data_IF_000328572725
#
_entry.id   IF_000328572725
#
_cell.length_a   1.000
_cell.length_b   1.000
_cell.length_c   1.000
_cell.angle_alpha   90.00
_cell.angle_beta   90.00
_cell.angle_gamma   90.00
#
_symmetry.space_group_name_H-M   'P 1'
#
loop_
_entity.id
_entity.type
_entity.pdbx_description
1 polymer ?
#
# COMPACT_ATOMS: atom_id res chain seq x y z
N UNK A 1 36.86 53.01 -15.58
CA UNK A 1 36.18 51.65 -14.78
C UNK A 1 36.19 51.05 -16.41
N UNK A 2 37.46 50.14 -16.55
CA UNK A 2 37.90 49.49 -17.40
C UNK A 2 37.17 48.47 -18.39
N UNK A 3 36.58 48.25 -19.58
CA UNK A 3 35.92 47.37 -20.10
C UNK A 3 35.92 45.98 -19.86
N UNK A 4 37.35 45.21 -19.83
CA UNK A 4 37.82 44.00 -19.77
C UNK A 4 37.30 43.92 -17.97
N UNK A 5 37.67 44.66 -16.96
CA UNK A 5 36.73 43.91 -15.64
C UNK A 5 35.14 43.92 -15.65
N UNK A 6 34.42 44.35 -16.40
CA UNK A 6 32.96 44.47 -16.68
C UNK A 6 32.96 43.12 -17.22
N UNK A 7 33.20 42.60 -18.81
CA UNK A 7 33.61 41.09 -18.85
C UNK A 7 33.11 39.83 -18.10
N UNK A 8 34.79 40.27 -17.35
CA UNK A 8 35.55 39.54 -16.26
C UNK A 8 34.13 39.02 -14.83
N UNK A 9 33.60 40.36 -14.84
CA UNK A 9 32.22 39.80 -13.62
C UNK A 9 31.14 39.34 -14.08
N UNK A 10 30.77 39.91 -15.56
CA UNK A 10 29.67 39.17 -16.27
C UNK A 10 29.85 37.40 -16.41
N UNK A 11 31.24 37.29 -16.57
CA UNK A 11 31.89 35.79 -16.77
C UNK A 11 31.33 35.18 -16.01
N UNK A 12 32.04 35.50 -14.81
CA UNK A 12 31.70 34.77 -13.08
C UNK A 12 30.42 34.82 -12.71
N UNK A 13 29.24 35.77 -13.06
CA UNK A 13 28.09 35.53 -12.69
C UNK A 13 27.39 34.42 -13.30
N UNK A 14 27.41 34.62 -14.78
CA UNK A 14 27.29 33.35 -15.45
C UNK A 14 27.22 32.02 -15.22
N UNK A 15 28.59 31.58 -15.07
CA UNK A 15 29.04 30.45 -14.12
C UNK A 15 28.77 30.13 -12.68
N UNK A 16 27.83 30.91 -12.27
CA UNK A 16 27.71 30.31 -10.44
C UNK A 16 26.25 30.15 -10.84
N UNK A 17 25.62 30.55 -12.22
CA UNK A 17 24.24 30.10 -12.25
C UNK A 17 24.03 28.64 -12.71
N UNK A 18 24.84 28.20 -13.34
CA UNK A 18 25.21 26.73 -14.03
C UNK A 18 25.31 25.52 -13.32
N UNK A 19 25.49 25.93 -11.61
CA UNK A 19 26.28 24.94 -10.77
C UNK A 19 24.77 25.29 -9.86
N UNK A 20 24.00 25.48 -9.92
CA UNK A 20 22.24 24.94 -8.99
C UNK A 20 21.71 24.01 -9.57
N UNK A 21 23.03 22.54 -9.39
CA UNK A 21 22.51 21.84 -9.91
C UNK A 21 21.15 20.91 -9.36
N UNK A 22 20.24 20.67 -10.03
CA UNK A 22 18.76 19.92 -9.75
C UNK A 22 19.19 18.80 -8.28
N UNK A 23 18.85 19.05 -7.79
CA UNK A 23 19.05 18.22 -6.43
C UNK A 23 17.77 17.07 -6.81
N UNK A 24 18.20 16.02 -7.80
CA UNK A 24 18.28 14.52 -7.97
C UNK A 24 17.28 14.69 -6.53
N UNK A 25 16.06 13.85 -6.73
CA UNK A 25 14.83 13.36 -5.45
C UNK A 25 15.43 12.56 -5.39
N UNK A 26 15.54 12.49 -4.03
CA UNK A 26 15.87 11.16 -3.30
C UNK A 26 15.10 9.87 -3.48
N UNK A 27 16.09 9.19 -4.40
CA UNK A 27 15.63 7.54 -5.30
C UNK A 27 14.73 7.43 -4.17
N UNK A 28 13.63 6.97 -4.63
CA UNK A 28 12.34 5.87 -3.96
C UNK A 28 12.90 4.86 -3.24
N UNK A 29 13.30 4.84 -2.84
CA UNK A 29 14.19 3.25 -2.31
C UNK A 29 13.05 2.15 -2.52
N UNK A 30 13.08 1.15 -3.55
CA UNK A 30 12.07 0.39 -3.91
C UNK A 30 11.53 -0.38 -2.82
N UNK A 31 9.78 -0.22 -3.36
CA UNK A 31 8.85 -0.36 -2.16
C UNK A 31 9.06 -1.58 -2.11
N UNK A 32 9.72 -2.32 -0.57
CA UNK A 32 9.85 -3.59 -0.38
C UNK A 32 8.38 -3.58 0.56
N UNK A 33 7.30 -4.06 -0.55
CA UNK A 33 5.98 -4.48 0.66
C UNK A 33 6.52 -5.42 0.94
N UNK A 34 6.51 -5.37 2.30
CA UNK A 34 6.70 -6.76 3.58
C UNK A 34 5.30 -7.55 2.52
N UNK A 35 5.76 -9.07 2.81
CA UNK A 35 4.70 -9.99 2.12
C UNK A 35 3.89 -9.75 3.03
N UNK A 36 2.12 -10.27 2.74
CA UNK A 36 1.00 -9.97 4.06
C UNK A 36 1.64 -11.52 4.68
N UNK A 37 1.55 -12.04 5.68
CA UNK A 37 1.55 -13.03 6.78
C UNK A 37 0.05 -13.57 7.52
N UNK A 38 0.03 -14.61 6.76
CA UNK A 38 -1.22 -15.71 7.63
C UNK A 38 -0.80 -15.23 9.34
N UNK A 39 -1.61 -15.07 10.23
CA UNK A 39 -1.73 -15.10 11.32
C UNK A 39 -2.25 -16.44 12.21
N UNK A 40 -3.89 -16.58 11.05
CA UNK A 40 -4.87 -17.71 11.67
C UNK A 40 -5.80 -17.40 10.91
N UNK A 41 -6.89 -18.12 10.91
CA UNK A 41 -7.87 -18.84 10.64
C UNK A 41 -9.11 -18.71 11.49
N UNK A 42 -9.93 -17.88 11.25
CA UNK A 42 -11.49 -17.87 12.64
C UNK A 42 -12.07 -18.81 11.76
N UNK A 43 -13.22 -19.34 13.17
CA UNK A 43 -14.04 -20.06 13.10
C UNK A 43 -15.29 -19.53 11.79
N UNK A 44 -15.26 -18.72 11.37
CA UNK A 44 -16.02 -17.92 10.79
C UNK A 44 -15.73 -17.94 9.17
N UNK A 45 -14.39 -18.52 9.02
CA UNK A 45 -13.35 -18.42 7.71
C UNK A 45 -12.98 -16.89 7.62
N UNK A 46 -13.16 -15.94 8.64
CA UNK A 46 -12.43 -14.70 8.36
C UNK A 46 -10.71 -15.11 8.37
N UNK A 47 -9.83 -14.16 7.63
CA UNK A 47 -8.63 -14.33 7.60
C UNK A 47 -7.65 -13.81 8.79
N UNK A 48 -7.07 -13.50 9.62
CA UNK A 48 -6.07 -12.78 10.78
C UNK A 48 -4.96 -12.72 10.07
N UNK A 49 -4.73 -11.28 9.38
CA UNK A 49 -3.30 -10.83 8.47
C UNK A 49 -2.17 -10.15 9.59
N UNK A 50 -0.93 -10.36 9.30
CA UNK A 50 -0.24 -9.26 9.47
C UNK A 50 0.37 -8.73 8.19
N UNK A 51 -0.03 -7.18 7.79
CA UNK A 51 -0.01 -5.93 7.25
C UNK A 51 0.69 -5.26 7.01
N UNK A 52 1.83 -4.66 6.14
CA UNK A 52 2.28 -3.17 6.12
C UNK A 52 1.56 -2.22 5.29
N UNK A 53 1.15 -1.52 5.69
CA UNK A 53 1.49 0.01 4.82
C UNK A 53 1.96 1.06 5.17
N UNK A 54 2.10 2.03 3.98
CA UNK A 54 3.11 3.33 3.69
C UNK A 54 2.21 3.85 3.76
N UNK A 55 2.45 4.82 3.80
CA UNK A 55 1.74 6.64 4.01
C UNK A 55 2.79 7.89 4.32
N UNK A 56 1.95 9.00 4.28
CA UNK A 56 2.40 10.14 4.66
C UNK A 56 2.53 10.66 6.14
N UNK A 57 1.81 9.62 6.62
CA UNK A 57 1.79 9.64 7.94
C UNK A 57 0.96 8.27 8.53
N UNK A 58 0.52 8.21 9.68
CA UNK A 58 0.30 7.40 10.73
C UNK A 58 -1.16 6.66 10.30
N UNK A 59 -1.91 7.75 9.67
CA UNK A 59 -3.52 7.03 9.60
C UNK A 59 -3.13 6.92 8.15
N UNK A 60 -2.59 7.04 6.95
CA UNK A 60 -2.60 6.66 5.84
C UNK A 60 -1.59 5.44 6.06
N UNK A 61 -1.04 5.40 6.14
CA UNK A 61 -0.26 4.24 6.24
C UNK A 61 -0.91 2.79 6.92
N UNK A 62 -1.73 2.60 7.99
CA UNK A 62 -2.95 2.01 8.55
C UNK A 62 -4.03 2.29 7.22
N UNK A 63 -4.60 2.96 6.85
CA UNK A 63 -5.20 2.83 5.48
C UNK A 63 -4.94 1.87 4.30
N UNK A 64 -3.55 2.80 3.93
CA UNK A 64 -3.24 1.58 3.30
C UNK A 64 -2.62 -0.03 3.50
N UNK A 65 -2.61 0.00 4.42
CA UNK A 65 -2.49 -1.19 5.13
C UNK A 65 -3.80 -2.14 5.20
N UNK A 66 -4.59 -1.88 4.96
CA UNK A 66 -5.77 -2.61 5.22
C UNK A 66 -6.28 -3.06 3.81
N UNK A 67 -6.09 -1.65 2.65
CA UNK A 67 -6.12 -2.34 0.97
C UNK A 67 -5.56 -2.97 0.89
N UNK A 68 -4.25 -2.87 1.63
CA UNK A 68 -3.14 -4.02 1.01
C UNK A 68 -4.00 -5.72 1.47
N UNK A 69 -4.51 -5.58 2.61
CA UNK A 69 -4.94 -6.99 3.21
C UNK A 69 -5.71 -7.46 2.38
N UNK A 70 -7.23 -6.79 1.82
CA UNK A 70 -7.91 -7.03 1.32
C UNK A 70 -7.62 -6.97 -0.24
N UNK A 71 -6.94 -6.21 -0.91
CA UNK A 71 -6.37 -6.87 -2.03
C UNK A 71 -5.78 -8.47 -2.16
N UNK A 72 -4.93 -8.56 -1.30
CA UNK A 72 -4.01 -9.48 -0.93
C UNK A 72 -4.94 -10.79 -1.44
N UNK A 73 -6.09 -10.83 -0.40
CA UNK A 73 -7.12 -11.88 0.33
C UNK A 73 -8.10 -12.46 -1.74
N UNK A 74 -7.91 -11.08 -1.94
CA UNK A 74 -8.81 -10.91 -3.53
C UNK A 74 -8.13 -11.26 -4.81
N UNK A 75 -6.85 -11.09 -4.76
CA UNK A 75 -6.23 -11.40 -6.15
C UNK A 75 -5.39 -12.02 -6.14
N UNK A 76 -4.41 -11.90 -4.80
CA UNK A 76 -2.87 -12.73 -4.81
C UNK A 76 -3.19 -14.10 -3.81
N UNK A 77 -4.40 -14.10 -2.91
CA UNK A 77 -3.95 -15.31 -2.14
C UNK A 77 -2.66 -15.11 -0.74
N UNK A 78 -3.07 -16.00 0.22
CA UNK A 78 -2.28 -16.10 1.42
C UNK A 78 -0.63 -16.95 1.18
N UNK A 79 0.35 -16.81 0.90
CA UNK A 79 1.21 -17.39 1.15
C UNK A 79 2.35 -17.82 1.79
N UNK A 80 2.04 -16.79 3.23
CA UNK A 80 3.28 -16.28 4.28
C UNK A 80 2.53 -16.50 5.39
N UNK A 81 3.05 -16.75 6.49
CA UNK A 81 2.55 -17.07 7.83
C UNK A 81 2.08 -18.23 7.83
N UNK A 82 1.84 -18.62 8.94
CA UNK A 82 1.17 -19.65 9.60
C UNK A 82 0.02 -20.85 8.68
N UNK A 83 -0.18 -21.65 8.55
CA UNK A 83 -0.77 -22.97 7.55
C UNK A 83 -2.30 -22.34 8.13
N UNK A 84 -3.08 -22.46 7.38
CA UNK A 84 -4.09 -22.11 7.44
C UNK A 84 -5.18 -21.11 6.81
N UNK A 85 -4.46 -20.14 6.57
CA UNK A 85 -4.81 -18.86 5.46
C UNK A 85 -5.06 -19.42 3.63
N UNK A 86 -6.21 -19.32 3.43
CA UNK A 86 -6.39 -19.60 1.79
C UNK A 86 -5.45 -19.24 0.96
N UNK A 87 -4.86 -20.09 0.44
CA UNK A 87 -3.50 -19.88 -0.92
C UNK A 87 -4.08 -19.15 -1.83
N UNK A 88 -5.36 -19.44 -2.05
CA UNK A 88 -6.39 -19.28 -3.55
C UNK A 88 -6.58 -18.17 -3.18
N UNK A 89 -7.14 -16.85 -4.36
CA UNK A 89 -7.28 -15.36 -4.46
C UNK A 89 -8.91 -15.85 -4.58
N UNK A 90 -9.74 -14.59 -3.62
CA UNK A 90 -11.20 -14.73 -4.00
C UNK A 90 -11.53 -15.18 -5.46
N UNK A 91 -10.40 -13.75 -6.33
CA UNK A 91 -10.95 -13.70 -7.95
C UNK A 91 -9.47 -14.58 -8.44
N UNK A 92 -10.05 -15.53 -9.53
CA UNK A 92 -8.89 -16.11 -9.96
C UNK A 92 -9.34 -15.99 -11.15
N UNK A 93 -10.17 -15.21 -12.05
CA UNK A 93 -10.03 -14.37 -13.58
C UNK A 93 -8.57 -13.90 -13.67
N UNK A 94 -8.01 -13.86 -14.76
CA UNK A 94 -6.61 -13.23 -15.06
C UNK A 94 -7.22 -12.05 -15.77
N UNK A 95 -6.20 -10.85 -14.93
CA UNK A 95 -6.43 -9.18 -15.49
C UNK A 95 -7.67 -8.96 -15.00
N UNK A 96 -8.66 -9.47 -13.94
CA UNK A 96 -10.25 -8.93 -13.48
C UNK A 96 -9.88 -7.47 -12.76
N UNK A 97 -8.91 -7.10 -12.39
CA UNK A 97 -8.37 -5.81 -11.52
C UNK A 97 -8.24 -4.77 -12.79
N UNK A 98 -8.06 -5.05 -13.66
CA UNK A 98 -7.89 -4.56 -14.94
C UNK A 98 -9.56 -4.45 -15.67
N UNK A 99 -10.23 -5.69 -15.74
CA UNK A 99 -11.89 -5.84 -16.57
C UNK A 99 -12.61 -5.09 -15.80
N UNK A 100 -12.04 -4.42 -14.04
CA UNK A 100 -12.95 -4.08 -13.73
C UNK A 100 -12.64 -3.39 -13.21
N UNK A 101 -11.86 -2.06 -13.38
CA UNK A 101 -11.21 -1.44 -12.78
C UNK A 101 -12.67 -0.10 -12.31
N UNK A 102 -13.31 -0.02 -12.86
CA UNK A 102 -14.20 1.16 -12.23
C UNK A 102 -14.88 0.34 -11.07
N UNK A 103 -15.09 -0.56 -10.86
CA UNK A 103 -15.82 -1.00 -9.85
C UNK A 103 -14.75 -1.02 -8.55
N UNK A 104 -13.83 -1.30 -8.67
CA UNK A 104 -12.42 -1.56 -7.87
C UNK A 104 -11.80 -0.33 -7.49
N UNK A 105 -11.66 0.78 -8.45
CA UNK A 105 -11.61 2.21 -7.74
C UNK A 105 -12.47 2.57 -7.43
N UNK A 106 -13.83 2.70 -6.97
CA UNK A 106 -14.68 2.85 -5.93
C UNK A 106 -14.43 2.02 -4.83
N UNK A 107 -14.74 0.68 -5.32
CA UNK A 107 -14.44 -0.10 -3.69
C UNK A 107 -12.94 0.17 -3.07
N UNK A 108 -12.03 0.18 -3.62
CA UNK A 108 -11.01 0.45 -2.81
C UNK A 108 -11.03 2.18 -2.46
N UNK A 109 -11.45 3.15 -2.87
CA UNK A 109 -11.92 4.01 -2.87
C UNK A 109 -11.41 5.02 -1.02
N UNK A 110 -10.84 5.93 -0.94
CA UNK A 110 -10.46 6.07 0.67
C UNK A 110 -12.07 6.25 1.38
N UNK A 111 -12.45 5.76 2.65
CA UNK A 111 -13.54 5.38 3.16
C UNK A 111 -14.40 4.40 2.32
N UNK A 112 -14.10 3.96 1.03
CA UNK A 112 -15.04 2.95 0.52
C UNK A 112 -15.18 1.99 1.19
N UNK A 113 -16.07 0.85 0.31
CA UNK A 113 -16.38 -0.58 0.92
C UNK A 113 -15.76 -1.27 1.29
N UNK A 114 -14.43 -1.56 0.76
CA UNK A 114 -13.63 -2.27 1.34
C UNK A 114 -13.64 -2.17 2.91
N UNK A 115 -13.74 -1.06 3.53
CA UNK A 115 -13.60 -0.73 4.80
C UNK A 115 -14.74 -1.96 5.49
N UNK A 116 -15.77 -2.35 5.33
CA UNK A 116 -16.92 -3.31 5.44
C UNK A 116 -16.11 -4.80 5.84
N UNK A 117 -15.34 -4.95 5.19
CA UNK A 117 -14.53 -6.74 5.16
C UNK A 117 -13.12 -6.36 5.85
N UNK A 118 -12.58 -5.75 6.33
CA UNK A 118 -11.24 -5.68 7.02
C UNK A 118 -11.53 -4.33 8.30
N UNK A 119 -11.40 -5.48 9.43
CA UNK A 119 -11.29 -4.98 10.59
C UNK A 119 -9.63 -4.95 11.62
N UNK A 120 -9.99 -4.11 12.25
CA UNK A 120 -8.43 -4.25 13.12
C UNK A 120 -8.30 -5.19 13.97
N UNK A 121 -8.14 -6.64 13.95
CA UNK A 121 -7.67 -7.26 15.19
C UNK A 121 -7.28 -7.10 16.21
N UNK A 122 -7.77 -7.19 17.31
CA UNK A 122 -7.35 -6.83 18.64
C UNK A 122 -6.46 -6.01 18.86
N UNK A 123 -6.73 -4.89 19.60
CA UNK A 123 -6.15 -4.10 19.82
C UNK A 123 -4.63 -3.81 20.79
N UNK A 124 -4.88 -5.54 21.38
CA UNK A 124 -3.87 -5.96 22.47
C UNK A 124 -2.23 -6.62 21.82
N UNK A 125 -2.68 -6.58 20.41
CA UNK A 125 -1.30 -6.99 19.09
C UNK A 125 -1.11 -6.24 18.65
N UNK A 126 -0.80 -5.09 18.67
CA UNK A 126 -0.29 -4.13 17.89
C UNK A 126 0.78 -3.63 17.75
N UNK A 127 1.10 -4.84 16.57
CA UNK A 127 2.96 -4.93 15.96
C UNK A 127 3.49 -3.52 16.29
N UNK A 128 4.30 -3.50 16.86
CA UNK A 128 5.15 -1.64 17.09
C UNK A 128 6.19 -1.74 16.13
N UNK A 129 6.18 -2.76 14.94
CA UNK A 129 7.37 -2.31 13.68
C UNK A 129 6.84 -0.83 12.76
N UNK A 130 7.47 -0.04 13.52
CA UNK A 130 7.51 1.55 13.00
C UNK A 130 8.84 1.22 12.28
N UNK A 131 8.87 1.68 10.63
CA UNK A 131 9.81 1.89 10.29
C UNK A 131 9.62 3.61 9.87
N UNK A 132 10.73 4.46 9.62
CA UNK A 132 10.24 5.79 9.52
C UNK A 132 11.46 6.43 8.61
N UNK A 133 11.02 6.62 7.10
CA UNK A 133 12.41 7.57 6.39
C UNK A 133 11.53 8.76 6.24
N UNK A 134 12.64 9.60 5.97
CA UNK A 134 12.36 11.22 5.66
C UNK A 134 10.80 11.52 5.14
N UNK A 135 10.46 11.01 4.14
CA UNK A 135 9.04 11.03 3.78
C UNK A 135 7.58 10.21 3.75
N UNK A 136 8.33 9.26 4.20
CA UNK A 136 6.94 8.36 4.55
C UNK A 136 7.12 7.19 6.09
N UNK A 137 6.01 6.52 6.19
CA UNK A 137 6.03 5.78 7.60
C UNK A 137 5.59 5.01 7.06
N UNK A 138 5.91 3.95 7.47
CA UNK A 138 5.71 2.14 7.56
C UNK A 138 5.04 1.86 8.74
N UNK A 139 3.78 1.27 8.97
CA UNK A 139 3.27 0.67 10.10
C UNK A 139 2.87 -0.59 9.34
N UNK A 140 3.04 -1.51 10.37
CA UNK A 140 2.60 -3.02 10.14
C UNK A 140 1.57 -3.01 11.64
N UNK A 141 0.59 -3.92 10.51
CA UNK A 141 -0.78 -4.17 11.58
C UNK A 141 -1.35 -5.30 11.48
N UNK A 142 -2.06 -6.23 12.58
CA UNK A 142 -2.75 -6.77 12.27
C UNK A 142 -4.06 -7.02 12.34
N UNK A 143 -4.64 -7.18 11.15
CA UNK A 143 -6.14 -7.00 10.94
C UNK A 143 -6.98 -8.55 10.20
N UNK A 144 -8.26 -8.51 10.67
CA UNK A 144 -8.70 -9.47 10.43
C UNK A 144 -9.87 -8.89 8.89
N UNK A 145 -9.72 -10.22 7.64
CA UNK A 145 -10.30 -9.92 6.52
C UNK A 145 -11.41 -10.79 6.75
N UNK A 146 -13.04 -10.66 6.15
CA UNK A 146 -14.17 -11.33 6.08
C UNK A 146 -14.14 -11.60 4.67
N UNK A 147 -13.31 -12.89 4.68
CA UNK A 147 -13.15 -13.53 2.96
C UNK A 147 -14.42 -14.18 2.87
N UNK A 148 -15.19 -14.85 3.46
CA UNK A 148 -16.10 -15.45 2.96
C UNK A 148 -17.09 -14.46 2.31
N UNK A 149 -17.74 -13.11 3.15
CA UNK A 149 -18.65 -12.03 2.91
C UNK A 149 -18.25 -11.69 1.70
N UNK A 150 -16.76 -10.73 1.47
CA UNK A 150 -16.00 -10.53 0.06
C UNK A 150 -16.22 -11.29 -0.83
N UNK A 151 -16.79 -12.34 -0.76
CA UNK A 151 -16.67 -13.46 -2.10
C UNK A 151 -18.07 -13.42 -2.15
N UNK A 152 -19.06 -13.44 -1.35
CA UNK A 152 -20.64 -13.33 -1.74
C UNK A 152 -20.80 -11.91 -2.04
N UNK A 153 -20.25 -10.70 -1.65
CA UNK A 153 -20.32 -9.45 -2.12
C UNK A 153 -19.91 -9.50 -3.58
N UNK A 154 -18.73 -10.00 -4.03
CA UNK A 154 -18.16 -9.88 -5.59
C UNK A 154 -19.40 -10.62 -6.56
N UNK A 155 -19.92 -12.25 -5.97
CA UNK A 155 -20.70 -12.46 -6.46
C UNK A 155 -21.84 -11.94 -6.91
N UNK A 156 -23.15 -11.20 -5.56
CA UNK A 156 -23.69 -10.06 -5.94
C UNK A 156 -23.74 -8.69 -6.89
N UNK A 157 -22.39 -8.82 -6.88
CA UNK A 157 -21.98 -7.85 -7.91
C UNK A 157 -21.49 -8.29 -9.30
N UNK A 158 -21.56 -9.54 -9.55
CA UNK A 158 -21.45 -9.83 -11.06
C UNK A 158 -19.94 -10.11 -10.98
N UNK A 159 -19.33 -10.04 -10.52
CA UNK A 159 -17.67 -9.55 -10.44
C UNK A 159 -17.15 -11.37 -10.63
N UNK A 160 -17.50 -11.74 -10.30
CA UNK A 160 -17.36 -13.29 -10.28
C UNK A 160 -18.47 -14.59 -9.96
N UNK A 161 -18.09 -15.90 -10.49
CA UNK A 161 -19.12 -16.71 -10.68
C UNK A 161 -19.41 -17.44 -9.03
#
# INVERSE_FOLDING_TARGET
MNTKNITMLAAASLAAILLSGCKSGDSVAAYHSAPVECMGVEHDGSQTLRVTGTGRNKADAIEQAKKNAVREVLFKGIRHGRQGCNMRPVVTEVNAEEKYENYFNIFFADGGEYLKYVSMADERNRSRDKAQAKAFVSYTITVRVLRAELKERLRADHVIE
#
